data_IF_597929325194
#
_entry.id   IF_597929325194
#
_cell.length_a   1.000
_cell.length_b   1.000
_cell.length_c   1.000
_cell.angle_alpha   90.00
_cell.angle_beta   90.00
_cell.angle_gamma   90.00
#
_symmetry.space_group_name_H-M   'P 1'
#
loop_
_entity.id
_entity.type
_entity.pdbx_description
1 polymer ?
#
# COMPACT_ATOMS: atom_id res chain seq x y z
N UNK A 1 -4.86 0.51 30.65
CA UNK A 1 -4.91 -0.57 30.25
C UNK A 1 -6.58 -0.25 29.79
N UNK A 2 -6.97 0.28 28.56
CA UNK A 2 -8.21 0.51 28.45
C UNK A 2 -8.57 -0.77 27.27
N UNK A 3 -9.61 -0.50 27.72
CA UNK A 3 -10.85 -2.32 27.54
C UNK A 3 -11.59 -1.71 26.49
N UNK A 4 -11.22 -2.42 25.01
CA UNK A 4 -12.07 -2.14 23.61
C UNK A 4 -13.28 -2.77 23.45
N UNK A 5 -14.49 -1.84 23.43
CA UNK A 5 -16.05 -2.22 23.96
C UNK A 5 -16.54 -2.98 22.84
N UNK A 6 -16.17 -4.53 22.67
CA UNK A 6 -16.84 -4.90 21.80
C UNK A 6 -18.31 -5.15 21.68
N UNK A 7 -19.16 -5.25 20.79
CA UNK A 7 -20.16 -5.55 20.98
C UNK A 7 -20.68 -7.07 20.55
N UNK A 8 -21.34 -7.41 21.32
CA UNK A 8 -21.44 -9.08 20.96
C UNK A 8 -22.31 -9.06 19.16
N UNK A 9 -21.52 -10.05 18.79
CA UNK A 9 -22.99 -10.84 17.31
C UNK A 9 -23.79 -11.98 17.86
N UNK A 10 -24.60 -12.00 17.32
CA UNK A 10 -25.79 -13.18 17.59
C UNK A 10 -25.76 -13.86 16.53
N UNK A 11 -25.34 -14.99 17.14
CA UNK A 11 -25.70 -16.62 16.07
C UNK A 11 -26.76 -16.92 16.52
N UNK A 12 -27.19 -17.27 15.48
CA UNK A 12 -28.71 -17.79 15.46
C UNK A 12 -29.60 -18.49 14.12
N UNK A 13 -28.72 -20.10 14.46
CA UNK A 13 -29.49 -20.93 13.41
C UNK A 13 -28.48 -22.55 14.49
N UNK A 14 -29.88 -23.54 13.95
CA UNK A 14 -30.44 -23.93 12.66
C UNK A 14 -32.10 -24.96 13.07
N UNK A 15 -32.73 -24.68 12.57
CA UNK A 15 -34.22 -25.63 12.44
C UNK A 15 -34.14 -26.15 11.17
N UNK A 16 -34.28 -27.29 11.15
CA UNK A 16 -34.71 -28.98 9.95
C UNK A 16 -36.15 -28.30 9.84
N UNK A 17 -36.84 -28.56 8.67
CA UNK A 17 -37.80 -29.09 8.13
C UNK A 17 -37.67 -29.64 7.04
N UNK A 18 -38.27 -30.63 6.43
CA UNK A 18 -38.89 -31.08 5.31
C UNK A 18 -40.23 -31.76 5.09
N UNK A 19 -40.93 -31.92 3.20
CA UNK A 19 -41.82 -32.27 3.24
C UNK A 19 -42.96 -31.79 3.16
N UNK A 20 -43.42 -31.41 2.04
CA UNK A 20 -43.78 -32.50 1.11
C UNK A 20 -44.08 -31.95 -0.19
N UNK A 21 -44.37 -32.42 -1.39
CA UNK A 21 -44.65 -31.88 -2.78
C UNK A 21 -46.29 -31.90 -3.31
N UNK A 22 -46.26 -31.21 -3.78
CA UNK A 22 -47.75 -31.74 -4.60
C UNK A 22 -47.62 -30.59 -5.80
N UNK A 23 -47.94 -31.71 -7.03
CA UNK A 23 -47.72 -30.28 -8.61
C UNK A 23 -49.09 -29.82 -8.20
N UNK A 24 -49.46 -28.36 -9.08
CA UNK A 24 -50.52 -28.12 -10.71
C UNK A 24 -49.82 -26.83 -11.30
N UNK A 25 -49.73 -27.06 -12.22
CA UNK A 25 -50.37 -26.18 -13.64
C UNK A 25 -51.20 -26.80 -14.33
N UNK A 26 -51.97 -26.11 -15.41
CA UNK A 26 -51.72 -25.02 -16.08
C UNK A 26 -52.68 -23.65 -16.70
N UNK A 27 -51.79 -22.84 -17.55
CA UNK A 27 -52.70 -22.12 -17.71
C UNK A 27 -53.61 -20.91 -17.53
N UNK A 28 -53.33 -19.57 -17.86
CA UNK A 28 -53.62 -18.85 -18.96
C UNK A 28 -53.02 -17.63 -19.69
N UNK A 29 -52.63 -17.41 -20.34
CA UNK A 29 -52.59 -15.59 -20.65
C UNK A 29 -53.56 -15.13 -21.46
N UNK A 30 -54.40 -14.05 -20.97
CA UNK A 30 -53.54 -12.62 -21.97
C UNK A 30 -53.19 -11.33 -21.93
N UNK A 31 -53.16 -10.83 -22.86
CA UNK A 31 -52.61 -8.87 -22.75
C UNK A 31 -53.55 -8.99 -24.34
N UNK A 32 -53.90 -8.09 -24.81
CA UNK A 32 -53.72 -6.62 -24.43
C UNK A 32 -54.68 -5.62 -24.55
N UNK A 33 -54.22 -4.39 -23.64
CA UNK A 33 -54.99 -3.13 -24.31
C UNK A 33 -54.12 -1.78 -23.47
N UNK A 34 -53.45 -0.99 -23.86
CA UNK A 34 -53.59 0.25 -25.10
C UNK A 34 -54.59 0.86 -25.29
N UNK A 35 -53.70 2.68 -25.20
CA UNK A 35 -54.23 3.78 -24.70
C UNK A 35 -54.03 4.78 -23.06
N UNK A 36 -53.55 5.78 -22.89
CA UNK A 36 -53.33 6.73 -23.65
C UNK A 36 -52.41 8.01 -23.49
N UNK A 37 -51.91 8.32 -23.84
CA UNK A 37 -50.85 9.80 -23.26
C UNK A 37 -51.76 11.13 -23.79
N UNK A 38 -51.48 12.10 -23.02
CA UNK A 38 -50.96 13.35 -23.66
C UNK A 38 -49.78 13.88 -22.98
N UNK A 39 -49.42 15.03 -23.65
CA UNK A 39 -48.60 16.01 -23.70
C UNK A 39 -48.64 16.91 -24.10
N UNK A 40 -48.64 18.23 -23.77
CA UNK A 40 -48.48 19.98 -24.35
C UNK A 40 -47.63 20.80 -23.16
N UNK A 41 -46.39 20.66 -23.54
CA UNK A 41 -45.85 21.73 -24.24
C UNK A 41 -46.44 23.42 -24.17
N UNK A 42 -45.04 24.14 -23.36
CA UNK A 42 -44.84 25.30 -23.97
C UNK A 42 -43.88 25.89 -23.56
N UNK A 43 -42.83 27.24 -24.72
CA UNK A 43 -41.67 27.61 -23.79
C UNK A 43 -42.35 28.80 -23.25
N UNK A 44 -41.53 29.86 -23.00
CA UNK A 44 -41.53 31.43 -23.36
C UNK A 44 -40.23 31.60 -22.02
N UNK A 45 -39.68 33.25 -22.86
CA UNK A 45 -38.73 33.48 -21.75
C UNK A 45 -37.41 33.21 -21.13
N UNK A 46 -36.03 33.30 -21.12
CA UNK A 46 -35.66 34.42 -21.76
C UNK A 46 -35.65 36.10 -21.26
N UNK A 47 -34.38 36.48 -21.09
CA UNK A 47 -33.88 38.20 -20.55
C UNK A 47 -33.65 37.61 -19.35
N UNK A 48 -32.75 38.65 -18.74
CA UNK A 48 -31.56 39.52 -19.00
C UNK A 48 -30.34 39.20 -18.27
N UNK A 49 -29.14 39.40 -19.20
CA UNK A 49 -27.56 39.30 -18.45
C UNK A 49 -27.71 40.98 -18.76
N UNK A 50 -27.01 41.99 -17.35
CA UNK A 50 -26.61 43.07 -18.07
C UNK A 50 -24.77 42.69 -17.39
N UNK A 51 -23.33 43.28 -18.28
CA UNK A 51 -22.65 43.70 -17.65
C UNK A 51 -21.72 44.62 -18.97
N UNK A 52 -21.16 45.55 -19.27
CA UNK A 52 -20.30 45.86 -17.67
C UNK A 52 -20.36 47.37 -17.53
N UNK A 53 -19.49 48.21 -16.87
CA UNK A 53 -18.51 49.22 -17.58
C UNK A 53 -17.07 49.32 -17.38
N UNK A 54 -16.57 49.48 -18.46
CA UNK A 54 -14.97 49.63 -18.24
C UNK A 54 -14.77 51.06 -17.07
N UNK A 55 -13.54 50.81 -16.50
CA UNK A 55 -12.80 51.64 -16.47
C UNK A 55 -11.15 51.58 -16.46
N UNK A 56 -10.36 52.33 -17.74
CA UNK A 56 -9.12 52.71 -17.37
C UNK A 56 -8.24 52.23 -16.09
N UNK A 57 -6.72 51.86 -16.53
CA UNK A 57 -5.57 51.46 -15.97
C UNK A 57 -5.08 52.95 -15.28
N UNK A 58 -4.60 52.66 -14.34
CA UNK A 58 -3.53 53.45 -13.90
C UNK A 58 -2.13 52.49 -13.02
N UNK A 59 -1.14 53.21 -13.19
CA UNK A 59 0.25 52.48 -12.67
C UNK A 59 0.71 52.77 -11.51
N UNK A 60 0.94 51.65 -11.03
CA UNK A 60 2.20 51.56 -10.67
C UNK A 60 2.97 50.35 -8.66
N UNK A 61 3.43 50.02 -8.69
CA UNK A 61 3.72 48.32 -8.10
C UNK A 61 4.29 48.84 -6.62
N UNK A 62 3.67 48.31 -5.72
CA UNK A 62 4.34 48.25 -4.29
C UNK A 62 5.05 46.90 -4.58
N UNK A 63 5.98 46.37 -3.59
CA UNK A 63 6.95 45.36 -3.82
C UNK A 63 5.96 44.27 -2.82
N UNK A 64 5.90 42.86 -3.18
CA UNK A 64 6.25 41.54 -2.93
C UNK A 64 7.88 41.18 -2.08
N UNK A 65 8.18 41.19 -0.70
CA UNK A 65 9.72 41.24 -0.91
C UNK A 65 10.04 39.35 -1.07
N UNK A 66 11.23 39.39 -2.29
CA UNK A 66 11.87 38.42 -3.00
C UNK A 66 13.16 38.23 -1.79
N UNK A 67 13.03 36.88 -1.33
CA UNK A 67 13.65 35.99 -1.19
C UNK A 67 14.65 35.04 -1.79
N UNK A 68 15.81 35.40 -2.46
CA UNK A 68 16.39 34.87 -3.83
C UNK A 68 17.83 34.98 -2.75
N UNK A 69 18.59 34.09 -3.14
CA UNK A 69 20.10 34.03 -1.97
C UNK A 69 20.13 32.45 -1.66
N UNK A 70 21.50 32.11 -2.03
CA UNK A 70 22.51 31.97 -2.82
C UNK A 70 22.06 30.90 -3.94
N UNK A 71 23.07 30.65 -5.14
CA UNK A 71 23.43 29.64 -6.07
C UNK A 71 24.70 29.34 -5.77
N UNK A 72 24.90 28.12 -6.09
CA UNK A 72 26.32 27.17 -6.53
C UNK A 72 26.29 26.69 -7.52
N UNK A 73 27.44 26.25 -8.35
CA UNK A 73 27.40 26.18 -9.51
C UNK A 73 27.30 24.21 -9.76
N UNK A 74 26.78 23.78 -11.22
CA UNK A 74 26.09 22.25 -11.05
C UNK A 74 27.39 21.39 -11.66
N UNK A 75 27.38 20.14 -11.74
CA UNK A 75 27.93 18.80 -12.17
C UNK A 75 26.53 17.91 -12.95
N UNK A 76 27.48 17.39 -13.77
CA UNK A 76 26.45 16.62 -14.76
C UNK A 76 26.18 15.20 -14.24
N UNK A 77 25.64 14.26 -14.66
CA UNK A 77 25.48 13.09 -14.63
C UNK A 77 25.44 12.22 -13.22
N UNK A 78 23.93 12.14 -12.62
CA UNK A 78 23.94 10.97 -11.60
C UNK A 78 21.97 10.93 -11.78
N UNK A 79 21.84 9.56 -12.05
CA UNK A 79 20.47 9.39 -12.12
C UNK A 79 19.94 8.65 -10.77
N UNK A 80 19.04 9.98 -9.93
CA UNK A 80 18.91 9.58 -8.17
C UNK A 80 17.54 8.95 -8.39
N UNK A 81 17.27 7.44 -8.14
CA UNK A 81 15.83 7.12 -7.79
C UNK A 81 14.71 8.02 -6.82
N UNK A 82 14.16 9.39 -7.37
CA UNK A 82 13.50 9.96 -6.57
C UNK A 82 12.06 9.27 -6.11
N UNK A 83 12.06 8.46 -5.33
CA UNK A 83 11.13 8.45 -3.89
C UNK A 83 10.94 9.67 -3.27
N UNK A 84 10.11 10.48 -2.56
CA UNK A 84 10.76 11.20 -1.85
C UNK A 84 11.22 10.52 -0.42
N UNK A 85 12.46 11.18 -0.22
CA UNK A 85 13.20 11.07 0.79
C UNK A 85 12.42 12.17 2.14
N UNK A 86 11.66 11.42 3.16
CA UNK A 86 11.97 12.05 4.04
C UNK A 86 13.47 12.09 5.33
N UNK A 87 13.89 13.21 4.93
CA UNK A 87 15.12 12.64 5.33
C UNK A 87 15.14 12.62 6.67
N UNK A 88 15.64 10.97 6.80
CA UNK A 88 15.74 10.77 8.36
C UNK A 88 17.09 10.81 8.40
N UNK A 89 18.18 11.60 8.15
CA UNK A 89 19.47 11.58 8.76
C UNK A 89 19.72 13.32 9.34
N UNK A 90 19.16 13.42 10.39
CA UNK A 90 20.18 15.02 11.07
C UNK A 90 19.98 14.43 12.90
N UNK A 91 21.50 13.76 12.88
CA UNK A 91 21.57 14.08 14.37
C UNK A 91 20.75 13.73 15.40
N UNK A 92 20.49 12.34 16.24
CA UNK A 92 20.02 12.05 17.41
C UNK A 92 20.88 11.03 18.02
N UNK A 93 22.17 10.16 17.78
CA UNK A 93 22.79 9.32 18.62
C UNK A 93 23.41 10.18 20.04
N UNK A 94 22.63 9.90 20.82
CA UNK A 94 23.59 10.37 22.35
C UNK A 94 23.87 8.84 22.94
N UNK A 95 24.80 8.03 23.19
CA UNK A 95 25.09 7.46 23.67
C UNK A 95 26.29 7.84 25.12
N UNK A 96 25.57 8.07 25.96
CA UNK A 96 26.68 8.15 27.67
C UNK A 96 26.69 6.36 27.82
N UNK A 97 28.06 6.28 28.26
CA UNK A 97 28.23 4.84 28.54
C UNK A 97 30.14 4.62 28.65
N UNK A 98 30.65 4.68 29.90
CA UNK A 98 32.20 4.61 29.83
C UNK A 98 32.09 4.00 31.08
N UNK A 99 33.51 3.12 31.49
CA UNK A 99 34.97 2.05 30.69
C UNK A 99 34.77 0.82 31.79
N UNK A 100 35.68 -0.03 31.03
CA UNK A 100 37.11 0.16 30.26
C UNK A 100 37.43 -1.11 29.98
N UNK A 101 37.98 -1.57 28.53
CA UNK A 101 39.19 -2.85 28.72
C UNK A 101 39.66 -2.67 27.45
N UNK A 102 41.01 -3.26 27.35
CA UNK A 102 42.23 -3.26 26.35
C UNK A 102 42.32 -4.99 26.12
N UNK A 103 42.52 -5.13 24.34
CA UNK A 103 43.18 -6.08 23.53
C UNK A 103 43.13 -7.03 23.92
N UNK A 104 43.09 -8.24 23.42
CA UNK A 104 44.37 -8.67 21.94
C UNK A 104 43.60 -9.08 20.76
N UNK A 105 44.32 -9.17 19.18
CA UNK A 105 43.66 -10.10 18.62
C UNK A 105 43.16 -11.17 18.07
N UNK A 106 43.46 -11.91 17.13
CA UNK A 106 43.17 -13.07 16.11
C UNK A 106 42.27 -14.16 16.31
N UNK A 107 42.13 -15.10 15.38
CA UNK A 107 42.32 -14.81 13.99
C UNK A 107 41.47 -14.88 13.20
N UNK A 108 41.72 -15.05 11.49
CA UNK A 108 40.24 -15.64 10.93
C UNK A 108 41.01 -17.09 10.55
N UNK A 109 39.19 -17.75 10.09
CA UNK A 109 38.85 -18.46 9.04
C UNK A 109 37.77 -18.80 9.23
N UNK A 110 37.27 -19.42 7.84
CA UNK A 110 36.10 -20.23 7.73
C UNK A 110 34.74 -18.80 7.36
N UNK A 111 34.47 -19.59 5.99
CA UNK A 111 32.97 -19.89 4.96
C UNK A 111 33.16 -19.55 3.52
N UNK A 112 33.78 -21.26 3.26
CA UNK A 112 34.10 -21.56 1.55
C UNK A 112 32.99 -21.22 0.84
N UNK A 113 33.30 -20.39 -0.58
CA UNK A 113 32.56 -20.33 -1.50
C UNK A 113 32.43 -21.01 -2.81
N UNK A 114 31.63 -21.68 -3.21
CA UNK A 114 30.88 -22.38 -4.24
C UNK A 114 31.22 -21.40 -5.59
N UNK A 115 32.48 -21.57 -6.40
CA UNK A 115 32.54 -20.97 -7.56
C UNK A 115 31.68 -21.31 -8.63
N UNK A 116 31.23 -20.54 -9.42
CA UNK A 116 30.28 -21.18 -10.44
C UNK A 116 31.08 -20.85 -11.81
N UNK A 117 31.00 -21.75 -12.25
CA UNK A 117 31.98 -21.94 -13.93
C UNK A 117 30.79 -20.98 -14.95
N UNK A 118 31.28 -20.23 -15.56
CA UNK A 118 30.54 -19.17 -16.66
C UNK A 118 30.33 -19.73 -18.23
N UNK A 119 31.21 -21.09 -18.51
CA UNK A 119 31.09 -21.47 -19.59
C UNK A 119 30.26 -22.94 -20.09
N UNK A 120 28.71 -22.72 -19.44
CA UNK A 120 27.66 -23.79 -19.74
C UNK A 120 26.96 -23.20 -21.23
N UNK A 121 26.97 -23.34 -22.06
CA UNK A 121 26.53 -23.20 -23.58
C UNK A 121 25.64 -24.09 -23.74
N UNK A 122 24.37 -23.49 -24.03
CA UNK A 122 22.94 -23.59 -24.04
C UNK A 122 23.07 -24.30 -25.44
N UNK A 123 22.01 -25.52 -25.70
CA UNK A 123 22.01 -26.22 -26.81
C UNK A 123 20.59 -25.89 -27.20
N UNK A 124 20.55 -25.36 -28.57
CA UNK A 124 19.05 -25.06 -28.97
C UNK A 124 18.57 -25.94 -29.64
N UNK A 125 17.82 -27.31 -28.51
CA UNK A 125 17.28 -28.30 -29.02
C UNK A 125 15.42 -27.85 -29.82
N UNK A 126 15.19 -28.14 -31.03
CA UNK A 126 14.05 -27.57 -31.57
C UNK A 126 12.65 -28.64 -31.43
N UNK A 127 11.72 -28.51 -30.41
CA UNK A 127 10.77 -29.61 -30.41
C UNK A 127 9.53 -29.21 -31.20
N UNK A 128 9.27 -30.10 -31.86
CA UNK A 128 8.11 -29.52 -32.88
C UNK A 128 6.71 -30.05 -32.15
N UNK A 129 5.47 -29.49 -32.86
CA UNK A 129 4.21 -29.32 -32.21
C UNK A 129 3.37 -31.01 -32.69
N UNK A 130 2.71 -31.49 -31.13
CA UNK A 130 1.45 -32.21 -31.43
C UNK A 130 0.59 -31.75 -30.31
N UNK A 131 -0.52 -31.17 -31.03
CA UNK A 131 -1.73 -30.88 -29.92
C UNK A 131 -2.81 -32.16 -29.23
N UNK A 132 -2.57 -32.64 -28.56
CA UNK A 132 -3.86 -33.53 -27.82
C UNK A 132 -4.76 -32.76 -27.13
N UNK A 133 -5.72 -32.52 -26.99
CA UNK A 133 -6.68 -32.18 -26.00
C UNK A 133 -6.84 -33.33 -25.30
N UNK A 134 -6.30 -33.74 -24.01
CA UNK A 134 -7.05 -34.27 -22.59
C UNK A 134 -8.30 -33.74 -21.94
N UNK A 135 -9.20 -34.32 -21.85
CA UNK A 135 -10.18 -33.61 -21.38
C UNK A 135 -9.71 -34.32 -19.81
N UNK A 136 -10.34 -33.83 -18.44
CA UNK A 136 -10.85 -34.61 -17.18
C UNK A 136 -9.82 -35.35 -16.59
N UNK A 137 -8.26 -34.65 -16.73
CA UNK A 137 -7.58 -34.74 -15.02
C UNK A 137 -7.59 -33.47 -14.27
N UNK A 138 -7.86 -33.45 -12.80
CA UNK A 138 -7.69 -32.88 -11.89
C UNK A 138 -6.40 -32.54 -11.72
N UNK A 139 -5.72 -31.52 -12.01
CA UNK A 139 -4.18 -31.04 -12.08
C UNK A 139 -4.31 -31.16 -10.37
N UNK A 140 -3.39 -31.27 -9.58
CA UNK A 140 -2.80 -31.04 -8.36
C UNK A 140 -1.96 -29.73 -8.15
N UNK A 141 -2.42 -28.55 -9.24
CA UNK A 141 -1.03 -27.52 -9.94
C UNK A 141 -1.61 -26.57 -9.73
N UNK A 142 -1.47 -25.72 -9.30
CA UNK A 142 -1.92 -24.23 -9.95
C UNK A 142 -1.40 -24.29 -11.34
N UNK A 143 -2.35 -23.43 -11.78
CA UNK A 143 -2.41 -22.78 -13.45
C UNK A 143 -1.19 -22.43 -14.01
N UNK A 144 -0.20 -21.52 -13.32
CA UNK A 144 0.66 -20.50 -13.42
C UNK A 144 0.01 -19.33 -14.33
N UNK A 145 1.15 -18.26 -14.51
CA UNK A 145 0.71 -16.86 -15.24
C UNK A 145 0.22 -17.39 -16.61
N UNK A 146 -0.91 -17.18 -16.74
CA UNK A 146 -1.06 -17.20 -18.78
C UNK A 146 -0.72 -16.85 -19.43
N UNK A 147 -0.05 -17.52 -20.50
CA UNK A 147 1.27 -17.24 -21.17
C UNK A 147 1.10 -16.14 -21.70
N UNK A 148 0.34 -15.65 -22.57
CA UNK A 148 0.10 -14.19 -23.05
C UNK A 148 -0.66 -12.97 -21.57
N UNK A 149 -0.12 -12.14 -21.36
CA UNK A 149 -0.70 -10.94 -20.43
C UNK A 149 -2.21 -10.21 -21.49
N UNK A 150 -2.87 -10.22 -20.35
CA UNK A 150 -4.48 -9.37 -20.90
C UNK A 150 -4.09 -7.89 -20.48
N UNK A 151 -3.13 -7.47 -19.91
CA UNK A 151 -2.59 -6.19 -19.48
C UNK A 151 -1.62 -5.21 -20.80
N UNK A 152 -2.35 -4.31 -20.97
CA UNK A 152 -1.58 -3.18 -21.92
C UNK A 152 -0.20 -2.82 -21.36
N UNK A 153 0.65 -2.61 -22.45
CA UNK A 153 2.12 -2.08 -21.95
C UNK A 153 2.02 -0.57 -21.32
N UNK A 154 0.71 -0.54 -21.23
CA UNK A 154 0.41 0.92 -20.08
C UNK A 154 0.34 0.44 -18.48
N UNK A 155 -1.01 -0.17 -18.55
CA UNK A 155 -1.67 -0.94 -17.69
C UNK A 155 0.10 -1.88 -16.72
N UNK A 156 0.83 -2.39 -17.39
CA UNK A 156 2.05 -2.97 -17.29
C UNK A 156 2.86 -2.17 -16.13
N UNK A 157 3.13 -1.12 -17.30
CA UNK A 157 3.40 0.89 -16.63
C UNK A 157 3.09 1.05 -15.00
N UNK A 158 2.11 0.87 -14.50
CA UNK A 158 1.27 1.25 -13.38
C UNK A 158 0.96 0.24 -12.43
N UNK A 159 1.62 -1.19 -12.40
CA UNK A 159 1.72 -2.34 -11.44
C UNK A 159 2.33 -2.12 -10.30
N UNK A 160 2.43 -1.41 -9.17
CA UNK A 160 3.39 -1.34 -8.30
C UNK A 160 4.01 0.36 -8.00
N UNK A 161 2.84 1.16 -8.89
CA UNK A 161 2.99 2.54 -8.57
C UNK A 161 2.39 3.14 -7.38
N UNK A 162 2.59 3.71 -6.47
CA UNK A 162 2.07 4.85 -5.49
C UNK A 162 1.18 5.75 -5.85
N UNK A 163 0.06 5.37 -6.42
CA UNK A 163 -1.26 6.54 -7.04
C UNK A 163 -1.86 7.11 -6.34
N UNK A 164 -1.16 8.21 -5.67
CA UNK A 164 -1.74 9.22 -4.43
C UNK A 164 -2.34 10.04 -5.46
N UNK A 165 -3.64 10.12 -5.01
CA UNK A 165 -4.51 11.45 -5.54
C UNK A 165 -3.70 12.70 -5.40
N UNK A 166 -4.81 13.32 -6.45
CA UNK A 166 -4.04 14.73 -7.03
C UNK A 166 -4.15 15.68 -6.02
N UNK A 167 -3.11 16.81 -5.83
CA UNK A 167 -2.40 17.11 -4.30
C UNK A 167 -4.20 18.48 -4.29
N UNK A 168 -4.32 18.59 -5.79
CA UNK A 168 -5.38 19.69 -5.72
C UNK A 168 -6.00 19.56 -7.12
N UNK A 169 -6.71 20.08 -8.10
CA UNK A 169 -7.59 20.14 -9.22
C UNK A 169 -6.35 20.69 -10.12
N UNK A 170 -5.32 19.70 -11.15
CA UNK A 170 -4.44 19.83 -12.17
C UNK A 170 -3.34 19.84 -11.31
N UNK A 171 -3.05 19.92 -9.77
CA UNK A 171 -1.84 19.80 -9.64
C UNK A 171 -1.30 18.02 -8.70
N UNK A 172 -0.33 17.73 -9.19
CA UNK A 172 0.01 16.53 -8.83
C UNK A 172 1.47 16.26 -8.50
N UNK A 173 1.94 17.12 -7.33
CA UNK A 173 3.30 16.57 -7.03
C UNK A 173 3.52 15.43 -6.35
N UNK A 174 2.59 14.99 -5.62
CA UNK A 174 2.41 13.52 -5.10
C UNK A 174 2.65 12.19 -5.90
N UNK A 175 1.80 11.76 -6.65
CA UNK A 175 1.57 11.17 -7.73
C UNK A 175 2.81 11.20 -8.60
N UNK A 176 4.21 10.30 -8.74
CA UNK A 176 5.07 10.79 -9.71
C UNK A 176 4.87 8.96 -10.69
N UNK A 177 3.58 8.26 -10.78
CA UNK A 177 3.65 7.01 -11.94
C UNK A 177 3.31 7.55 -12.88
N UNK A 178 3.46 8.80 -13.92
CA UNK A 178 3.66 9.19 -15.42
C UNK A 178 5.15 9.08 -15.31
N UNK A 179 6.10 9.11 -14.53
CA UNK A 179 7.41 9.61 -14.59
C UNK A 179 7.77 8.04 -15.10
N UNK A 180 9.03 8.30 -15.93
CA UNK A 180 9.72 7.47 -17.35
C UNK A 180 10.81 6.00 -16.22
N UNK A 181 10.95 6.83 -15.42
CA UNK A 181 11.81 5.84 -14.12
C UNK A 181 10.93 5.15 -13.32
N UNK A 182 9.78 5.48 -12.87
CA UNK A 182 8.46 4.81 -12.53
C UNK A 182 8.22 3.94 -13.33
N UNK A 183 7.46 4.14 -14.40
CA UNK A 183 7.10 3.40 -15.28
C UNK A 183 8.05 2.40 -15.94
N UNK A 184 9.38 2.17 -15.89
CA UNK A 184 10.77 0.95 -16.16
C UNK A 184 10.34 0.34 -14.65
N UNK A 185 10.59 0.95 -13.52
CA UNK A 185 10.43 0.39 -11.75
C UNK A 185 9.06 -0.60 -12.05
N UNK A 186 7.87 -0.09 -12.87
CA UNK A 186 6.12 -0.91 -12.22
C UNK A 186 6.61 -2.23 -13.49
N UNK A 187 7.06 -1.80 -14.77
CA UNK A 187 7.48 -2.72 -15.42
C UNK A 187 8.32 -4.04 -14.82
N UNK A 188 9.30 -3.60 -14.08
CA UNK A 188 9.59 -4.93 -13.50
C UNK A 188 9.08 -5.00 -12.55
N UNK A 189 8.47 -4.49 -12.00
CA UNK A 189 7.04 -5.73 -10.37
C UNK A 189 6.81 -6.60 -10.85
N UNK A 190 5.77 -6.44 -12.39
CA UNK A 190 4.62 -6.78 -12.59
C UNK A 190 5.07 -8.47 -13.55
N UNK A 191 6.85 -7.87 -14.31
CA UNK A 191 7.27 -9.09 -14.41
C UNK A 191 7.98 -9.73 -13.60
N UNK A 192 8.58 -9.78 -12.35
CA UNK A 192 9.21 -10.21 -11.34
C UNK A 192 8.03 -10.70 -10.83
N UNK A 193 7.20 -10.30 -10.22
CA UNK A 193 6.29 -11.11 -9.62
C UNK A 193 5.31 -12.26 -10.30
N UNK A 194 5.04 -12.42 -11.80
CA UNK A 194 4.90 -12.99 -12.39
C UNK A 194 5.78 -14.18 -12.95
N UNK A 195 7.19 -14.12 -12.83
CA UNK A 195 8.23 -15.29 -12.65
C UNK A 195 8.05 -15.92 -11.26
N UNK A 196 7.78 -15.37 -9.97
CA UNK A 196 7.63 -15.42 -8.91
C UNK A 196 6.05 -16.38 -8.65
N UNK A 197 5.56 -16.04 -9.36
CA UNK A 197 3.94 -16.59 -9.65
C UNK A 197 4.20 -18.07 -10.20
N UNK A 198 4.73 -18.21 -11.48
CA UNK A 198 5.43 -19.21 -11.93
C UNK A 198 6.29 -20.68 -11.49
N UNK A 199 7.00 -20.49 -10.36
CA UNK A 199 7.84 -20.38 -9.23
C UNK A 199 6.93 -21.25 -8.12
N UNK A 200 6.43 -20.21 -7.77
CA UNK A 200 4.86 -20.95 -6.70
C UNK A 200 4.25 -22.12 -7.33
N UNK A 201 3.68 -21.56 -8.64
CA UNK A 201 2.56 -22.66 -9.25
C UNK A 201 3.50 -24.20 -9.71
N UNK A 202 4.82 -23.82 -9.36
CA UNK A 202 6.02 -25.10 -9.61
C UNK A 202 6.31 -25.53 -8.64
N UNK A 203 5.97 -25.30 -7.84
CA UNK A 203 6.15 -25.64 -6.04
C UNK A 203 7.89 -25.16 -5.96
N UNK A 204 8.73 -24.63 -6.29
CA UNK A 204 9.53 -23.68 -6.08
C UNK A 204 10.00 -22.46 -5.41
N UNK A 205 8.59 -22.13 -4.87
CA UNK A 205 8.54 -21.05 -3.49
C UNK A 205 7.22 -22.13 -3.11
N UNK A 206 7.90 -22.63 -2.22
CA UNK A 206 6.14 -23.07 -1.05
C UNK A 206 6.02 -22.70 0.45
N UNK A 207 6.80 -21.00 0.71
CA UNK A 207 6.66 -20.45 1.51
C UNK A 207 6.58 -19.08 1.44
N UNK A 208 5.74 -18.26 2.01
CA UNK A 208 5.60 -17.45 2.20
C UNK A 208 6.96 -16.03 2.79
N UNK A 209 7.96 -16.82 3.46
CA UNK A 209 9.10 -16.37 3.91
C UNK A 209 10.07 -16.31 2.55
N UNK A 210 10.01 -17.25 1.56
CA UNK A 210 10.40 -17.18 0.06
C UNK A 210 9.99 -16.34 -0.98
N UNK A 211 8.89 -16.32 -0.96
CA UNK A 211 7.98 -15.08 -1.57
C UNK A 211 8.55 -13.64 -1.11
N UNK A 212 9.26 -13.34 0.21
CA UNK A 212 9.02 -12.31 0.62
C UNK A 212 10.44 -11.74 0.19
N UNK A 213 11.64 -13.03 0.71
CA UNK A 213 12.57 -12.84 0.33
C UNK A 213 13.04 -12.88 -1.00
N UNK A 214 12.28 -13.10 -2.23
CA UNK A 214 11.73 -13.21 -3.93
C UNK A 214 12.06 -11.24 -3.93
N UNK A 215 10.71 -11.13 -2.87
CA UNK A 215 9.85 -9.31 -3.27
C UNK A 215 11.21 -8.99 -3.28
N UNK A 216 11.85 -8.62 -1.75
CA UNK A 216 13.28 -8.15 -1.09
C UNK A 216 14.34 -8.49 -2.12
N UNK A 217 14.82 -9.31 -2.62
CA UNK A 217 16.18 -9.47 -3.75
C UNK A 217 15.54 -8.60 -5.17
N UNK A 218 13.84 -8.43 -5.48
CA UNK A 218 13.51 -7.79 -6.57
C UNK A 218 13.81 -5.97 -5.76
N UNK A 219 13.20 -5.78 -5.10
CA UNK A 219 13.47 -4.77 -4.59
C UNK A 219 14.79 -3.94 -4.54
N UNK A 220 15.78 -4.82 -3.77
CA UNK A 220 17.28 -3.91 -3.45
C UNK A 220 18.00 -4.12 -4.91
N UNK A 221 17.58 -4.74 -6.15
CA UNK A 221 18.06 -5.04 -7.41
C UNK A 221 17.13 -3.34 -8.14
N UNK A 222 16.67 -2.87 -7.64
CA UNK A 222 15.76 -1.98 -8.00
C UNK A 222 16.68 -0.57 -7.63
N UNK A 223 17.72 -0.44 -6.24
CA UNK A 223 18.02 0.43 -5.52
C UNK A 223 19.31 -0.03 -5.77
N UNK A 224 20.24 1.98 -5.93
CA UNK A 224 21.54 2.20 -6.54
C UNK A 224 22.62 1.53 -5.56
N UNK A 225 23.50 0.84 -5.96
CA UNK A 225 24.60 0.04 -4.91
C UNK A 225 25.18 1.21 -3.72
N UNK A 226 25.29 2.98 -3.97
CA UNK A 226 25.66 4.09 -3.00
C UNK A 226 24.55 4.40 -2.70
N UNK A 227 23.38 3.82 -2.40
CA UNK A 227 22.16 4.64 -1.37
C UNK A 227 22.57 3.90 -0.09
N UNK A 228 22.77 4.99 0.64
CA UNK A 228 22.81 4.67 1.65
C UNK A 228 21.88 4.06 2.87
N UNK A 229 20.51 4.03 2.67
CA UNK A 229 19.37 3.51 2.99
C UNK A 229 19.22 1.94 2.35
N UNK A 230 20.18 1.33 1.25
CA UNK A 230 19.98 0.01 1.00
C UNK A 230 19.68 -0.82 1.69
N UNK A 231 20.69 -0.91 2.61
CA UNK A 231 20.86 -1.78 3.76
C UNK A 231 18.86 -1.91 4.61
N UNK A 232 18.34 -1.01 4.98
CA UNK A 232 17.16 -0.99 5.67
C UNK A 232 15.88 -1.69 4.70
N UNK A 233 15.87 -1.29 3.43
CA UNK A 233 15.73 -2.36 2.31
C UNK A 233 15.76 -3.93 2.55
N UNK A 234 17.10 -4.52 3.55
CA UNK A 234 17.15 -5.44 3.41
C UNK A 234 16.63 -6.05 4.99
N UNK A 235 16.70 -5.17 5.84
CA UNK A 235 16.17 -5.56 7.41
C UNK A 235 15.30 -5.40 7.81
N UNK A 236 14.92 -6.81 8.52
CA UNK A 236 14.03 -6.60 9.49
C UNK A 236 13.31 -4.98 10.71
N UNK A 237 12.77 -5.35 11.27
CA UNK A 237 12.68 -3.83 11.95
C UNK A 237 12.81 -5.00 13.33
N UNK A 238 13.56 -4.07 14.56
CA UNK A 238 13.72 -4.81 15.49
C UNK A 238 13.07 -4.26 16.64
N UNK A 239 11.91 -5.34 17.44
CA UNK A 239 11.53 -4.89 18.56
C UNK A 239 12.19 -3.73 19.48
N UNK A 240 11.19 -3.10 20.47
CA UNK A 240 11.23 -1.61 21.47
C UNK A 240 11.97 -0.42 20.18
N UNK A 241 12.08 -0.45 19.25
CA UNK A 241 11.96 0.85 18.57
C UNK A 241 10.39 1.29 18.00
N UNK A 242 10.68 2.52 18.14
CA UNK A 242 9.26 2.95 17.78
C UNK A 242 9.26 3.75 16.48
N UNK A 243 8.43 2.48 15.22
CA UNK A 243 8.37 3.01 13.78
C UNK A 243 7.12 3.91 13.58
N UNK A 244 7.35 4.97 13.14
CA UNK A 244 6.76 5.73 12.65
C UNK A 244 7.13 6.49 11.13
N UNK A 245 6.04 7.51 10.70
CA UNK A 245 5.50 7.78 9.15
C UNK A 245 4.87 9.18 9.60
N UNK A 246 5.58 10.99 9.68
CA UNK A 246 5.61 11.85 9.68
C UNK A 246 4.47 12.46 8.62
N UNK A 247 3.30 12.53 8.91
CA UNK A 247 2.51 12.53 7.75
C UNK A 247 2.70 14.22 6.98
N UNK A 248 3.76 14.35 6.27
CA UNK A 248 3.96 15.48 5.38
C UNK A 248 3.86 14.76 3.95
N UNK A 249 4.01 15.71 2.63
CA UNK A 249 3.82 15.35 1.40
C UNK A 249 4.87 14.05 1.40
N UNK A 250 4.32 13.07 0.13
CA UNK A 250 3.61 12.51 -0.10
C UNK A 250 1.79 12.49 0.46
N UNK A 251 2.16 12.31 1.73
CA UNK A 251 1.08 11.38 2.84
C UNK A 251 -0.33 12.65 3.35
N UNK A 252 -0.45 13.66 2.30
CA UNK A 252 -0.85 14.79 2.89
C UNK A 252 -3.01 14.58 2.95
N UNK A 253 -3.37 13.48 1.47
CA UNK A 253 -4.50 13.00 1.91
C UNK A 253 -4.89 11.98 3.23
N UNK A 254 -4.22 11.46 3.28
CA UNK A 254 -3.89 10.32 4.92
C UNK A 254 -4.35 11.67 5.89
N UNK A 255 -3.88 12.96 5.71
CA UNK A 255 -4.56 13.73 7.07
C UNK A 255 -6.31 13.93 7.04
N UNK A 256 -7.08 14.39 5.56
CA UNK A 256 -8.25 14.05 5.49
C UNK A 256 -8.51 13.27 5.71
N UNK A 257 -7.84 11.81 5.17
CA UNK A 257 -8.66 10.62 5.91
C UNK A 257 -8.84 10.10 7.19
N UNK A 258 -7.60 10.50 8.14
CA UNK A 258 -7.61 10.18 9.29
C UNK A 258 -8.94 11.08 9.98
N UNK A 259 -9.01 12.26 9.61
CA UNK A 259 -9.99 13.44 10.07
C UNK A 259 -11.31 13.03 9.86
N UNK A 260 -11.71 12.43 9.36
CA UNK A 260 -12.75 11.73 8.47
C UNK A 260 -13.31 10.64 8.41
N UNK A 261 -11.79 10.05 9.40
CA UNK A 261 -12.61 8.28 9.54
C UNK A 261 -13.56 8.32 10.41
N UNK A 262 -14.62 7.08 10.40
CA UNK A 262 -15.43 6.89 11.20
C UNK A 262 -15.30 6.43 12.24
N UNK A 263 -14.53 5.46 12.72
CA UNK A 263 -14.13 5.06 13.58
C UNK A 263 -12.48 5.58 14.06
N UNK A 264 -12.52 6.51 13.66
CA UNK A 264 -11.42 7.87 14.97
C UNK A 264 -12.21 8.46 15.69
N UNK A 265 -11.66 8.47 17.54
CA UNK A 265 -11.58 9.17 18.40
C UNK A 265 -10.85 10.60 18.41
N UNK A 266 -11.48 11.53 19.14
CA UNK A 266 -11.35 12.60 19.39
C UNK A 266 -10.16 12.69 20.68
N UNK A 267 -8.83 12.70 20.45
CA UNK A 267 -7.94 12.68 21.81
C UNK A 267 -7.09 13.76 21.69
N UNK A 268 -6.43 14.39 23.13
CA UNK A 268 -5.20 15.31 23.40
C UNK A 268 -4.22 14.47 22.77
N UNK A 269 -3.10 15.35 21.95
CA UNK A 269 -1.94 14.98 21.32
C UNK A 269 -1.32 14.59 23.11
N UNK A 270 -0.23 13.89 23.20
CA UNK A 270 0.87 13.69 24.33
C UNK A 270 1.95 14.23 24.61
N UNK A 271 2.49 14.26 22.76
CA UNK A 271 4.27 14.72 22.75
C UNK A 271 4.84 16.16 23.16
N UNK A 272 5.50 16.09 23.89
CA UNK A 272 6.06 17.37 24.30
C UNK A 272 5.83 18.79 23.54
N UNK A 273 6.26 19.06 22.36
CA UNK A 273 5.66 20.36 21.83
C UNK A 273 4.53 20.79 21.75
N UNK A 274 3.82 19.68 21.38
CA UNK A 274 2.47 19.60 20.78
C UNK A 274 1.28 19.16 21.64
N UNK A 275 1.74 19.09 22.82
CA UNK A 275 0.57 18.75 24.38
C UNK A 275 -0.49 19.57 23.60
N UNK A 276 -1.77 18.90 24.36
CA UNK A 276 -3.19 19.06 24.10
C UNK A 276 -3.58 20.28 22.86
N UNK A 277 -2.76 19.58 21.72
CA UNK A 277 -3.54 19.58 20.18
C UNK A 277 -4.52 18.85 19.99
N UNK A 278 -5.82 18.92 19.57
CA UNK A 278 -7.15 17.88 19.43
C UNK A 278 -6.44 17.26 18.28
N UNK A 279 -6.29 16.01 18.19
CA UNK A 279 -5.77 14.67 16.71
C UNK A 279 -7.67 13.96 16.72
N UNK A 280 -7.55 13.60 15.80
CA UNK A 280 -8.22 12.47 15.60
C UNK A 280 -7.02 11.13 15.57
N UNK A 281 -7.56 10.26 15.95
CA UNK A 281 -7.00 8.63 16.25
C UNK A 281 -7.57 7.30 15.88
N UNK A 282 -7.37 7.08 14.79
CA UNK A 282 -8.04 5.80 14.40
C UNK A 282 -6.66 4.48 14.57
N UNK A 283 -7.11 4.05 15.18
CA UNK A 283 -6.35 2.41 15.58
C UNK A 283 -6.63 1.50 15.25
N UNK A 284 -6.05 0.91 14.49
CA UNK A 284 -6.23 -0.40 13.67
C UNK A 284 -5.58 -1.43 14.12
N UNK A 285 -6.62 -2.80 14.13
CA UNK A 285 -6.13 -3.83 14.98
C UNK A 285 -6.75 -5.17 13.70
N UNK A 286 -5.86 -6.07 13.76
CA UNK A 286 -5.86 -7.61 13.66
C UNK A 286 -6.81 -8.69 14.48
N UNK A 287 -6.80 -9.84 13.86
CA UNK A 287 -7.38 -10.54 14.89
C UNK A 287 -6.41 -12.52 14.44
N UNK A 288 -5.90 -12.99 15.36
CA UNK A 288 -5.12 -14.19 15.09
C UNK A 288 -5.38 -15.17 16.06
N UNK A 289 -5.96 -16.28 15.66
CA UNK A 289 -6.49 -17.46 16.13
C UNK A 289 -7.43 -16.47 17.47
N UNK A 290 -8.52 -15.59 17.22
CA UNK A 290 -9.67 -15.08 18.39
C UNK A 290 -8.27 -13.93 19.40
N UNK A 291 -7.32 -13.83 19.34
CA UNK A 291 -6.61 -12.57 20.14
C UNK A 291 -6.66 -11.48 19.17
N UNK A 292 -6.65 -10.61 19.47
CA UNK A 292 -7.17 -9.06 18.85
C UNK A 292 -5.79 -8.39 19.14
N UNK A 293 -4.57 -8.26 18.22
CA UNK A 293 -3.49 -6.99 17.85
C UNK A 293 -3.37 -6.08 17.64
N UNK A 294 -2.93 -5.14 18.09
CA UNK A 294 -2.97 -3.72 18.34
C UNK A 294 -1.97 -3.45 16.83
N UNK A 295 -2.45 -3.09 15.58
CA UNK A 295 -1.53 -2.72 14.51
C UNK A 295 -1.38 -1.35 14.22
N UNK A 296 -1.70 -0.60 13.39
CA UNK A 296 -1.22 0.61 12.74
C UNK A 296 -2.15 1.84 13.70
N UNK A 297 -2.10 2.90 14.35
CA UNK A 297 -2.63 3.87 14.44
C UNK A 297 -2.03 4.77 13.59
N UNK A 298 -3.09 5.69 12.98
CA UNK A 298 -3.29 6.66 12.20
C UNK A 298 -3.20 8.29 13.10
N UNK A 299 -2.90 9.24 13.35
CA UNK A 299 -3.46 10.63 14.36
C UNK A 299 -3.28 11.44 12.73
N UNK A 300 -4.43 12.45 13.14
CA UNK A 300 -4.16 13.61 12.77
C UNK A 300 -4.75 14.83 13.20
N UNK A 301 -4.09 16.02 13.70
CA UNK A 301 -4.84 17.11 14.24
C UNK A 301 -6.00 17.70 13.76
N UNK A 302 -7.26 18.10 14.51
CA UNK A 302 -8.27 18.55 13.91
C UNK A 302 -7.90 19.57 12.83
N UNK A 303 -7.09 20.52 13.78
CA UNK A 303 -6.67 21.61 12.91
C UNK A 303 -5.06 22.09 13.01
N UNK A 304 -3.98 22.09 11.66
CA UNK A 304 -3.24 22.18 11.38
C UNK A 304 -2.81 24.02 11.83
N UNK A 305 -3.88 24.79 11.83
CA UNK A 305 -3.22 25.97 12.35
C UNK A 305 -2.93 25.81 13.76
N UNK A 306 -3.40 24.83 14.65
CA UNK A 306 -3.27 24.91 15.84
C UNK A 306 -1.66 24.26 16.09
N UNK A 307 -1.17 23.43 15.04
CA UNK A 307 -0.07 23.04 15.34
C UNK A 307 1.36 23.98 14.84
N UNK A 308 0.92 25.42 13.62
CA UNK A 308 1.60 26.28 13.71
C UNK A 308 1.57 27.64 14.67
N UNK A 309 0.28 27.49 15.34
CA UNK A 309 0.42 28.49 16.56
C UNK A 309 1.09 28.30 17.39
N UNK A 310 1.23 27.04 18.35
CA UNK A 310 1.83 26.14 18.77
C UNK A 310 3.37 26.53 18.70
N UNK A 311 3.78 26.25 17.34
CA UNK A 311 5.48 26.40 16.80
C UNK A 311 5.52 28.11 16.90
N UNK A 312 4.67 29.06 16.67
CA UNK A 312 5.20 30.43 16.69
C UNK A 312 5.16 31.18 18.01
N UNK A 313 4.52 30.18 19.06
CA UNK A 313 4.36 30.27 20.55
C UNK A 313 5.44 29.88 21.26
N UNK A 314 5.93 28.89 20.54
CA UNK A 314 7.69 28.33 21.39
C UNK A 314 8.64 29.83 21.47
N UNK A 315 9.31 29.56 22.49
CA UNK A 315 10.82 30.10 22.27
C UNK A 315 11.56 29.42 21.49
N UNK A 316 12.39 30.18 20.76
CA UNK A 316 13.32 29.84 19.66
C UNK A 316 14.18 29.01 19.46
N UNK A 317 14.48 28.76 20.86
CA UNK A 317 15.33 27.23 21.18
C UNK A 317 14.49 26.08 21.33
N UNK A 318 13.42 26.23 21.93
CA UNK A 318 12.44 24.98 22.07
C UNK A 318 11.69 24.93 20.64
N UNK A 319 11.41 26.15 19.53
CA UNK A 319 10.78 25.92 18.18
C UNK A 319 11.79 25.12 17.67
N UNK A 320 13.14 25.37 17.57
CA UNK A 320 14.42 24.39 16.85
C UNK A 320 13.85 22.99 17.45
N UNK A 321 14.25 22.68 18.34
CA UNK A 321 14.25 21.24 18.72
C UNK A 321 12.24 20.31 18.17
N UNK A 322 11.56 21.37 18.76
CA UNK A 322 10.39 20.82 18.22
C UNK A 322 10.38 20.56 16.99
N UNK A 323 10.69 21.43 15.84
CA UNK A 323 11.06 20.94 14.03
C UNK A 323 11.79 19.55 14.03
N UNK A 324 13.01 19.89 14.91
CA UNK A 324 14.01 18.42 15.02
C UNK A 324 12.91 16.98 15.67
N UNK A 325 11.98 17.36 16.51
CA UNK A 325 11.34 16.26 16.68
C UNK A 325 10.13 15.47 15.83
N UNK A 326 9.53 16.74 15.12
CA UNK A 326 8.74 16.68 13.91
C UNK A 326 9.00 15.46 13.01
N UNK A 327 9.80 14.74 12.97
CA UNK A 327 10.15 13.88 11.97
C UNK A 327 9.34 12.47 12.90
N UNK A 328 9.80 12.37 14.23
CA UNK A 328 9.18 11.30 15.08
C UNK A 328 8.52 11.44 16.14
N UNK A 329 7.64 12.41 16.37
CA UNK A 329 6.71 13.15 17.57
C UNK A 329 6.13 14.38 16.53
N UNK A 330 5.17 14.17 15.76
CA UNK A 330 4.26 15.54 15.09
C UNK A 330 2.39 14.67 15.23
N UNK A 331 1.59 15.57 15.60
CA UNK A 331 0.42 15.53 15.65
C UNK A 331 -0.24 14.60 14.11
N UNK A 332 -0.22 14.68 13.37
CA UNK A 332 -0.41 14.15 11.97
C UNK A 332 0.44 12.81 11.74
N UNK A 333 0.53 11.65 11.67
CA UNK A 333 1.34 10.59 12.08
C UNK A 333 0.83 9.00 11.83
N UNK A 334 1.33 8.96 11.37
CA UNK A 334 1.36 7.18 11.09
C UNK A 334 2.32 6.52 12.56
N UNK A 335 1.33 5.78 13.17
CA UNK A 335 2.81 5.10 13.83
C UNK A 335 2.23 3.65 13.61
N UNK A 336 3.35 2.91 12.96
CA UNK A 336 3.35 1.55 12.74
C UNK A 336 3.22 0.46 13.95
N UNK A 337 2.40 -0.58 13.17
CA UNK A 337 2.68 -2.13 14.20
C UNK A 337 3.65 -1.98 14.92
N UNK A 338 3.71 -2.37 16.58
CA UNK A 338 4.85 -2.77 17.03
C UNK A 338 5.49 -4.14 16.55
N UNK A 339 6.94 -3.73 16.48
CA UNK A 339 7.60 -5.08 15.58
C UNK A 339 7.85 -5.65 16.50
N UNK A 340 7.52 -6.31 17.65
CA UNK A 340 7.34 -7.70 18.77
C UNK A 340 6.01 -8.74 17.97
N UNK A 341 5.25 -7.61 17.30
CA UNK A 341 4.36 -8.98 16.51
C UNK A 341 4.65 -9.01 15.19
N UNK A 342 6.10 -9.06 15.01
CA UNK A 342 6.26 -9.29 13.21
C UNK A 342 6.19 -10.71 13.58
N UNK A 343 6.99 -11.62 14.09
CA UNK A 343 6.98 -12.97 14.16
C UNK A 343 5.22 -13.23 13.91
N UNK A 344 4.99 -12.98 14.69
CA UNK A 344 3.68 -13.94 14.94
C UNK A 344 2.51 -13.22 13.80
N UNK A 345 2.64 -12.37 13.55
CA UNK A 345 2.56 -12.09 11.96
C UNK A 345 2.89 -12.46 10.60
N UNK A 346 4.15 -12.92 10.89
CA UNK A 346 5.05 -13.94 9.85
C UNK A 346 4.16 -15.49 9.97
N UNK A 347 4.22 -15.81 11.03
CA UNK A 347 3.56 -17.10 11.27
C UNK A 347 2.04 -16.93 10.94
N UNK A 348 1.57 -16.37 10.48
CA UNK A 348 0.25 -16.07 9.96
C UNK A 348 0.33 -15.82 8.91
N UNK A 349 0.80 -14.87 8.32
CA UNK A 349 0.99 -14.65 6.37
C UNK A 349 1.62 -16.30 5.96
N UNK A 350 2.67 -16.74 6.51
CA UNK A 350 2.89 -18.34 6.29
C UNK A 350 1.42 -19.24 6.14
N UNK A 351 0.77 -19.14 7.73
CA UNK A 351 -0.50 -19.86 7.15
C UNK A 351 -1.04 -19.71 6.20
N UNK A 352 -1.74 -18.42 5.96
CA UNK A 352 -2.63 -17.24 4.88
C UNK A 352 -2.27 -17.74 3.34
N UNK A 353 -0.29 -17.74 3.41
CA UNK A 353 -0.06 -18.25 2.05
C UNK A 353 -0.28 -19.76 1.94
N UNK A 354 0.07 -20.54 2.67
CA UNK A 354 -0.42 -21.66 2.35
C UNK A 354 -1.89 -21.96 1.89
N UNK A 355 -2.99 -21.54 2.44
CA UNK A 355 -3.90 -21.77 2.20
C UNK A 355 -4.17 -21.14 0.75
N UNK A 356 -3.85 -19.79 0.83
CA UNK A 356 -4.09 -19.07 -0.80
C UNK A 356 -3.29 -20.21 -2.02
N UNK A 357 -2.47 -20.86 -1.56
CA UNK A 357 -1.82 -21.88 -2.94
C UNK A 357 -2.32 -23.16 -3.32
N UNK A 358 -3.47 -23.39 -2.34
CA UNK A 358 -4.12 -24.83 -1.94
C UNK A 358 -5.17 -24.55 -4.10
N UNK A 359 -4.45 -25.22 -4.83
CA UNK A 359 -5.00 -25.85 -6.58
C UNK A 359 -6.36 -25.63 -6.34
N UNK A 360 -7.49 -26.07 -5.04
CA UNK A 360 -8.74 -26.68 -5.66
C UNK A 360 -9.83 -25.59 -4.83
N UNK A 361 -9.18 -24.39 -4.79
CA UNK A 361 -9.73 -23.02 -4.25
C UNK A 361 -10.34 -22.31 -5.65
N UNK A 362 -11.85 -22.04 -5.61
CA UNK A 362 -12.20 -21.01 -6.39
C UNK A 362 -11.62 -20.01 -6.69
N UNK A 363 -11.56 -19.43 -7.84
CA UNK A 363 -10.98 -17.97 -8.28
C UNK A 363 -10.81 -16.85 -7.32
N UNK A 364 -12.60 -16.50 -6.64
CA UNK A 364 -13.06 -16.18 -5.51
C UNK A 364 -12.05 -15.85 -4.34
N UNK A 365 -12.43 -17.36 -3.93
CA UNK A 365 -11.69 -17.61 -2.32
C UNK A 365 -10.24 -17.59 -2.60
N UNK A 366 -9.42 -18.04 -3.24
CA UNK A 366 -8.17 -17.71 -3.96
C UNK A 366 -8.04 -15.95 -3.34
N UNK A 367 -8.39 -15.15 -4.19
CA UNK A 367 -8.76 -13.83 -4.49
C UNK A 367 -8.81 -12.81 -2.60
N UNK A 368 -9.87 -13.54 -2.08
CA UNK A 368 -10.20 -13.45 -0.38
C UNK A 368 -8.99 -13.26 0.41
N UNK A 369 -8.03 -14.67 0.15
CA UNK A 369 -6.80 -14.97 1.11
C UNK A 369 -5.45 -14.19 0.74
N UNK A 370 -5.67 -13.64 -1.19
CA UNK A 370 -4.42 -12.71 -1.72
C UNK A 370 -4.76 -11.44 -0.58
N UNK A 371 -6.44 -10.89 -0.90
CA UNK A 371 -6.73 -9.97 -0.29
C UNK A 371 -6.21 -9.41 1.22
N UNK A 372 -6.45 -10.83 2.26
CA UNK A 372 -6.11 -10.67 3.68
C UNK A 372 -4.46 -10.80 3.83
N UNK A 373 -3.99 -11.30 2.55
CA UNK A 373 -2.49 -11.61 2.77
C UNK A 373 -1.79 -10.15 2.55
N UNK A 374 -2.49 -9.54 1.55
CA UNK A 374 -1.59 -8.09 1.16
C UNK A 374 -2.03 -7.25 2.77
N UNK A 375 -3.12 -7.57 3.03
CA UNK A 375 -3.73 -6.65 4.11
C UNK A 375 -2.74 -6.58 5.48
N UNK A 376 -2.83 -8.14 5.80
CA UNK A 376 -1.56 -8.11 6.99
C UNK A 376 0.01 -7.78 6.81
N UNK A 377 0.10 -8.13 5.19
CA UNK A 377 1.87 -7.39 5.45
C UNK A 377 1.93 -6.14 5.27
N UNK A 378 0.91 -5.40 4.26
CA UNK A 378 0.75 -3.96 4.46
C UNK A 378 0.89 -3.79 5.65
N UNK A 379 0.15 -3.99 6.69
CA UNK A 379 -0.10 -3.58 7.78
C UNK A 379 0.64 -3.39 9.40
N UNK A 380 1.35 -4.70 9.11
CA UNK A 380 2.73 -4.96 9.65
C UNK A 380 3.72 -4.46 9.22
N UNK A 381 4.00 -3.62 8.18
CA UNK A 381 5.28 -3.18 7.83
C UNK A 381 6.26 -3.81 8.27
N UNK A 382 6.81 -5.02 7.83
CA UNK A 382 7.90 -6.19 8.25
C UNK A 382 9.10 -5.09 8.31
N UNK A 383 9.43 -5.06 7.32
CA UNK A 383 10.72 -4.04 7.59
C UNK A 383 11.12 -2.99 7.40
N UNK A 384 12.41 -2.28 7.76
CA UNK A 384 12.67 -1.02 8.01
C UNK A 384 12.36 -0.16 6.90
N UNK A 385 12.13 -0.65 5.13
CA UNK A 385 12.32 0.20 4.39
C UNK A 385 11.61 -0.74 3.18
N UNK A 386 10.51 -0.21 2.50
CA UNK A 386 10.11 -0.84 1.35
C UNK A 386 9.13 -1.83 1.54
N UNK A 387 8.14 -2.18 2.51
CA UNK A 387 7.26 -3.71 2.78
C UNK A 387 5.63 -3.45 1.97
N UNK A 388 5.55 -1.93 1.79
CA UNK A 388 4.50 -2.02 1.10
C UNK A 388 4.76 -2.04 -0.82
N UNK A 389 5.68 -2.28 -1.44
CA UNK A 389 6.16 -2.64 -2.60
C UNK A 389 6.33 -4.52 -2.38
N UNK A 390 6.70 -4.66 -0.92
CA UNK A 390 6.85 -6.37 -1.45
C UNK A 390 5.67 -6.47 -0.66
N UNK A 391 4.80 -6.56 -0.11
CA UNK A 391 3.58 -7.01 -0.18
C UNK A 391 2.70 -6.74 -1.56
N UNK A 392 2.49 -5.65 -1.77
CA UNK A 392 2.11 -5.73 -3.70
C UNK A 392 2.59 -6.61 -4.62
N UNK A 393 3.77 -7.16 -4.39
CA UNK A 393 4.88 -8.07 -5.20
C UNK A 393 4.00 -9.42 -4.50
N UNK A 394 3.57 -9.75 -3.17
CA UNK A 394 3.55 -11.11 -3.07
C UNK A 394 2.18 -11.05 -3.33
N UNK A 395 1.18 -10.33 -2.82
CA UNK A 395 -0.03 -10.59 -3.70
C UNK A 395 -0.37 -10.86 -5.18
N UNK A 396 0.47 -10.03 -5.82
CA UNK A 396 0.29 -10.51 -7.15
C UNK A 396 0.92 -11.71 -8.21
N UNK A 397 1.83 -12.11 -7.17
CA UNK A 397 3.14 -13.50 -7.01
C UNK A 397 1.52 -14.26 -6.71
N UNK A 398 0.95 -14.56 -6.02
CA UNK A 398 0.21 -15.59 -5.91
C UNK A 398 -0.91 -15.52 -6.69
N UNK A 399 -1.32 -14.55 -7.03
CA UNK A 399 -2.64 -14.31 -8.16
C UNK A 399 -2.45 -14.53 -9.46
N UNK A 400 -0.73 -13.92 -9.21
CA UNK A 400 -0.31 -14.91 -10.81
C UNK A 400 -0.02 -16.26 -11.32
N UNK A 401 -0.03 -17.16 -9.86
CA UNK A 401 0.07 -18.40 -9.71
C UNK A 401 -1.11 -19.31 -10.33
N UNK A 402 -2.13 -18.85 -9.21
CA UNK A 402 -3.65 -19.12 -10.23
C UNK A 402 -3.92 -18.76 -11.12
N UNK A 403 -3.29 -17.88 -11.81
CA UNK A 403 -3.12 -17.33 -13.27
C UNK A 403 -4.22 -16.20 -13.23
N UNK A 404 -4.40 -15.76 -12.29
CA UNK A 404 -4.98 -14.00 -12.21
C UNK A 404 -4.38 -13.53 -12.26
N UNK A 405 -4.92 -12.35 -13.41
CA UNK A 405 -4.10 -11.27 -13.57
C UNK A 405 -4.62 -9.97 -13.04
N UNK A 406 -4.59 -9.03 -11.93
CA UNK A 406 -4.84 -7.74 -11.69
C UNK A 406 -4.24 -6.94 -12.48
N UNK A 407 -5.34 -6.11 -12.98
CA UNK A 407 -4.71 -4.33 -13.12
C UNK A 407 -3.72 -3.89 -12.26
N UNK A 408 -3.20 -2.59 -12.26
CA UNK A 408 -2.56 -1.85 -11.75
C UNK A 408 -4.32 -1.24 -10.93
N UNK A 409 -3.83 -0.74 -9.31
CA UNK A 409 -4.82 -0.03 -8.40
C UNK A 409 -5.25 1.48 -9.34
N UNK A 410 -6.62 1.86 -9.00
CA UNK A 410 -6.60 2.96 -9.64
C UNK A 410 -5.79 4.39 -9.14
N UNK A 411 -6.31 5.33 -9.79
CA UNK A 411 -5.53 6.98 -9.09
C UNK A 411 -6.05 7.22 -8.61
N UNK A 412 -5.68 7.69 -7.38
CA UNK A 412 -6.00 7.65 -5.76
C UNK A 412 -5.87 6.51 -4.56
N UNK A 413 -5.80 5.53 -5.05
CA UNK A 413 -5.74 4.14 -4.09
C UNK A 413 -4.28 4.29 -4.53
N UNK A 414 -3.50 3.85 -2.74
CA UNK A 414 -2.27 3.59 -2.62
C UNK A 414 -2.44 2.45 -1.24
N UNK A 415 -2.00 1.35 -2.01
CA UNK A 415 -3.13 -0.26 -1.32
C UNK A 415 -2.39 -0.44 0.23
N UNK A 416 -1.05 -0.06 0.34
CA UNK A 416 -0.58 -0.08 1.99
C UNK A 416 -1.38 1.00 2.51
N UNK A 417 -1.72 2.31 1.97
CA UNK A 417 -2.61 3.41 2.81
C UNK A 417 -4.11 2.62 2.79
N UNK A 418 -4.31 2.04 1.86
CA UNK A 418 -5.52 1.77 1.93
C UNK A 418 -6.27 0.28 2.87
N UNK A 419 -5.17 -0.41 3.37
CA UNK A 419 -4.96 -1.13 4.15
C UNK A 419 -4.72 -0.79 5.84
N UNK A 420 -3.82 0.22 5.72
CA UNK A 420 -3.57 1.09 7.30
C UNK A 420 -4.87 2.10 7.25
N UNK A 421 -5.69 2.12 6.79
CA UNK A 421 -6.89 2.73 7.29
C UNK A 421 -8.29 1.93 7.00
N UNK A 422 -7.89 0.67 7.20
CA UNK A 422 -9.44 -0.01 7.45
C UNK A 422 -9.01 -1.55 7.91
N UNK A 423 -10.25 -2.16 8.52
CA UNK A 423 -10.40 -3.28 9.20
C UNK A 423 -10.27 -4.45 7.78
N UNK A 424 -9.47 -5.95 8.34
CA UNK A 424 -9.66 -6.84 7.32
C UNK A 424 -10.39 -7.06 6.30
N UNK A 425 -11.21 -7.06 6.84
CA UNK A 425 -12.76 -7.73 6.54
C UNK A 425 -13.34 -6.24 5.28
N UNK A 426 -13.38 -5.43 6.00
CA UNK A 426 -13.65 -3.87 5.30
C UNK A 426 -12.38 -4.16 3.81
N UNK A 427 -11.47 -3.92 4.11
CA UNK A 427 -10.31 -4.27 3.26
C UNK A 427 -10.50 -5.48 1.75
N UNK A 428 -10.68 -6.61 2.59
CA UNK A 428 -10.63 -7.87 1.71
C UNK A 428 -12.41 -7.48 0.81
N UNK A 429 -13.40 -6.70 1.39
CA UNK A 429 -14.41 -6.78 1.15
C UNK A 429 -14.46 -5.24 -0.64
N UNK A 430 -14.10 -4.77 -0.26
CA UNK A 430 -13.22 -3.60 -1.13
C UNK A 430 -12.05 -3.62 -1.99
N UNK A 431 -11.54 -4.76 -1.78
CA UNK A 431 -9.95 -5.16 -2.86
C UNK A 431 -10.56 -5.48 -4.61
N UNK A 432 -11.50 -5.77 -4.85
CA UNK A 432 -11.99 -6.11 -5.92
C UNK A 432 -12.49 -4.90 -6.50
N UNK A 433 -12.38 -3.48 -5.88
CA UNK A 433 -13.35 -1.89 -6.54
C UNK A 433 -11.66 -1.21 -6.63
N UNK A 434 -10.33 -1.75 -6.28
CA UNK A 434 -9.45 -0.93 -6.21
C UNK A 434 -8.72 -1.05 -7.54
N UNK A 435 -8.83 -2.00 -8.48
CA UNK A 435 -8.14 -1.91 -9.60
C UNK A 435 -9.19 -1.00 -10.59
N UNK A 436 -8.39 -0.67 -11.97
CA UNK A 436 -8.78 0.23 -12.58
C UNK A 436 -10.11 -0.58 -13.59
N UNK A 437 -9.51 -1.77 -13.37
CA UNK A 437 -11.32 -2.79 -13.85
C UNK A 437 -10.84 -4.34 -13.38
N UNK A 438 -11.73 -5.38 -12.89
CA UNK A 438 -11.72 -6.39 -12.22
C UNK A 438 -10.90 -7.62 -13.04
N UNK A 439 -10.27 -8.14 -12.02
CA UNK A 439 -8.66 -9.13 -12.35
C UNK A 439 -9.30 -10.04 -13.16
N UNK A 440 -8.81 -10.54 -14.03
CA UNK A 440 -9.03 -11.55 -15.08
C UNK A 440 -8.57 -12.77 -14.88
#
# INVERSE_FOLDING_TARGET
MGLCASKPSVAGSPARYTTHITETSPSESPSPSRRDSPSPSNNALREALPSPPLRTASSEPQGSPNWQGAGWPGHQGSSVWSEYQGNLHDSAHQWQGVSIGEYPDAPADMWSQPVWNPYASFDTGTASSHSQAVQGTATNYLRGPANYSKLSSEEQSLVGAARWPDDAPGLNISNKSNTQDNKKYCKSLYKASRIAGGSIASGQINSFNDLWQKATQWRLSRISSGDASKGDFAAERMPNTRFVTSLRRPYHSVIERARNHPDAETELYEGEYFKEIEVKVYRQCGAISGETIPMTTVSAAVDDNAISARLRNLPKDKRQQARQSMASSHPNMITHTSAEYIKTIRDHLESLYLQAIDPSLEKHEAFELIARLHWWAASAAPDKRGSAAKAEFAARSIASAHGIEMPPFRHGIVPDIEAMLRSESQFVADYPNFFERPPI
#
